data_IF_841220274360
#
_entry.id   IF_841220274360
#
_cell.length_a   1.000
_cell.length_b   1.000
_cell.length_c   1.000
_cell.angle_alpha   90.00
_cell.angle_beta   90.00
_cell.angle_gamma   90.00
#
_symmetry.space_group_name_H-M   'P 1'
#
loop_
_entity.id
_entity.type
_entity.pdbx_description
1 polymer ?
#
# COMPACT_ATOMS: atom_id res chain seq x y z
N UNK A 1 -1.30 6.67 18.07
CA UNK A 1 -1.10 6.90 16.69
C UNK A 1 0.34 7.00 16.35
N UNK A 2 0.93 6.88 15.72
CA UNK A 2 2.05 6.94 14.76
C UNK A 2 2.85 7.95 15.04
N UNK A 3 3.96 8.07 15.80
CA UNK A 3 5.10 9.38 15.49
C UNK A 3 5.95 9.45 14.79
N UNK A 4 6.08 8.81 13.51
CA UNK A 4 7.04 8.51 12.58
C UNK A 4 8.54 8.35 12.74
N UNK A 5 9.12 7.49 14.03
CA UNK A 5 9.91 7.14 14.36
C UNK A 5 9.89 5.61 14.57
N UNK A 6 8.76 4.88 15.21
CA UNK A 6 8.59 3.81 14.71
C UNK A 6 8.43 2.90 13.93
N UNK A 7 9.19 1.38 14.17
CA UNK A 7 8.83 1.15 12.89
C UNK A 7 7.10 0.56 12.21
N UNK A 8 7.09 0.32 10.92
CA UNK A 8 6.05 0.17 10.24
C UNK A 8 5.51 -1.42 10.05
N UNK A 9 4.99 -1.96 10.28
CA UNK A 9 4.96 -3.37 9.48
C UNK A 9 5.13 -3.39 8.21
N UNK A 10 5.38 -4.08 7.78
CA UNK A 10 5.02 -4.97 6.10
C UNK A 10 3.56 -5.42 6.10
N UNK A 11 2.64 -4.84 5.18
CA UNK A 11 1.48 -5.09 5.16
C UNK A 11 1.87 -6.51 4.57
N UNK A 12 2.86 -6.90 3.61
CA UNK A 12 2.92 -8.54 3.03
C UNK A 12 4.37 -8.65 3.14
N UNK A 13 4.30 -9.80 3.23
CA UNK A 13 6.06 -10.56 3.34
C UNK A 13 6.59 -10.60 1.93
N UNK A 14 7.09 -9.87 1.04
CA UNK A 14 7.49 -9.97 0.06
C UNK A 14 8.79 -8.97 -0.60
N UNK A 15 9.25 -9.62 -2.26
CA UNK A 15 10.15 -8.86 -2.73
C UNK A 15 9.49 -7.39 -3.02
N UNK A 16 9.98 -6.26 -3.00
CA UNK A 16 9.37 -5.21 -3.68
C UNK A 16 10.09 -5.07 -5.54
N UNK A 17 9.10 -4.92 -5.88
CA UNK A 17 8.75 -5.27 -7.82
C UNK A 17 9.32 -4.07 -8.09
N UNK A 18 8.43 -2.82 -7.77
CA UNK A 18 8.62 -1.49 -8.18
C UNK A 18 8.73 -0.30 -6.99
N UNK A 19 10.21 0.25 -6.89
CA UNK A 19 10.77 1.08 -5.97
C UNK A 19 10.10 2.11 -5.86
N UNK A 20 9.86 2.66 -4.70
CA UNK A 20 9.43 4.35 -4.74
C UNK A 20 10.37 5.03 -5.21
N UNK A 21 9.62 6.19 -6.14
CA UNK A 21 10.90 6.95 -6.48
C UNK A 21 10.47 8.25 -6.95
N UNK A 22 9.89 9.35 -6.57
CA UNK A 22 9.62 10.34 -6.94
C UNK A 22 10.73 11.62 -7.45
N UNK A 23 12.00 11.72 -7.52
CA UNK A 23 13.22 12.34 -8.14
C UNK A 23 13.71 12.01 -9.35
N UNK A 24 13.15 10.59 -9.90
CA UNK A 24 13.66 10.03 -11.21
C UNK A 24 12.41 9.21 -11.45
N UNK A 25 12.18 9.00 -13.04
CA UNK A 25 11.09 8.30 -13.04
C UNK A 25 11.97 6.75 -13.06
N UNK A 26 11.00 5.67 -13.23
CA UNK A 26 11.31 4.29 -13.36
C UNK A 26 10.28 3.48 -14.11
N UNK A 27 10.98 2.44 -14.97
CA UNK A 27 10.08 1.91 -16.04
C UNK A 27 9.19 1.11 -15.03
N UNK A 28 7.82 0.94 -15.95
CA UNK A 28 6.79 0.43 -15.08
C UNK A 28 6.49 -0.63 -17.33
N UNK A 29 6.55 -1.71 -16.84
CA UNK A 29 6.50 -3.24 -17.64
C UNK A 29 5.21 -2.87 -18.12
N UNK A 30 4.28 -3.24 -17.24
CA UNK A 30 2.22 -3.04 -18.22
C UNK A 30 2.46 -1.96 -18.64
N UNK A 31 2.56 -0.96 -17.85
CA UNK A 31 2.58 0.00 -19.24
C UNK A 31 3.67 0.92 -20.42
N UNK A 32 4.06 0.00 -20.32
CA UNK A 32 5.85 0.78 -20.99
C UNK A 32 6.05 1.93 -21.05
N UNK A 33 6.00 2.23 -20.04
CA UNK A 33 5.99 3.68 -20.18
C UNK A 33 7.58 3.84 -18.93
N UNK A 34 7.64 5.02 -18.54
CA UNK A 34 8.85 5.53 -17.39
C UNK A 34 7.92 6.81 -16.66
N UNK A 35 7.84 6.87 -15.64
CA UNK A 35 7.21 7.69 -14.44
C UNK A 35 7.78 7.64 -13.05
N UNK A 36 7.54 8.59 -12.17
CA UNK A 36 7.66 8.69 -10.94
C UNK A 36 6.97 7.46 -10.45
N UNK A 37 7.19 6.98 -9.17
CA UNK A 37 6.35 6.21 -8.52
C UNK A 37 6.24 6.41 -6.89
N UNK A 38 5.20 6.85 -6.60
CA UNK A 38 4.95 7.45 -5.37
C UNK A 38 4.90 5.91 -4.27
N UNK A 39 5.11 4.92 -4.69
CA UNK A 39 4.19 3.72 -3.66
C UNK A 39 5.68 2.19 -3.87
N UNK A 40 5.74 1.91 -2.79
CA UNK A 40 6.22 0.41 -2.96
C UNK A 40 5.19 -0.46 -3.76
N UNK A 41 5.73 -0.96 -4.67
CA UNK A 41 4.90 -2.11 -5.56
C UNK A 41 5.63 -3.69 -4.69
N UNK A 42 4.46 -4.72 -3.88
CA UNK A 42 5.38 -5.46 -2.91
C UNK A 42 4.82 -7.08 -3.45
N UNK A 43 5.70 -7.85 -3.82
CA UNK A 43 4.80 -8.75 -4.29
C UNK A 43 4.52 -9.92 -3.07
N UNK A 44 3.27 -10.29 -3.55
CA UNK A 44 2.00 -11.16 -2.70
C UNK A 44 1.66 -12.18 -3.09
N UNK A 45 1.30 -13.41 -2.99
CA UNK A 45 0.45 -14.53 -3.30
C UNK A 45 -1.23 -13.81 -3.17
N UNK A 46 -1.58 -14.91 -4.20
CA UNK A 46 -3.28 -14.23 -4.49
C UNK A 46 -4.15 -14.70 -3.17
N UNK A 47 -4.49 -13.87 -2.45
CA UNK A 47 -5.16 -14.29 -1.00
C UNK A 47 -4.32 -14.33 -0.20
N UNK A 48 -3.13 -13.98 -0.14
CA UNK A 48 -2.49 -13.78 1.40
C UNK A 48 -2.97 -12.66 2.14
N UNK A 49 -2.83 -12.60 3.16
CA UNK A 49 -3.16 -11.11 4.26
C UNK A 49 -2.64 -10.20 4.04
N UNK A 50 -3.16 -9.09 3.92
CA UNK A 50 -2.80 -7.74 3.86
C UNK A 50 -3.14 -7.18 5.31
N UNK A 51 -2.05 -6.79 6.00
CA UNK A 51 -2.25 -6.38 7.19
C UNK A 51 -1.94 -4.55 7.32
N UNK A 52 -2.56 -4.02 8.89
CA UNK A 52 -2.27 -2.58 8.90
C UNK A 52 -0.69 -2.51 9.48
N UNK A 53 0.16 -1.87 8.80
CA UNK A 53 1.50 -1.43 8.95
C UNK A 53 1.38 -0.77 10.19
N UNK A 54 0.81 0.21 11.45
CA UNK A 54 0.19 0.63 12.60
C UNK A 54 -1.27 0.47 12.44
N UNK A 55 -1.32 0.72 14.24
CA UNK A 55 -2.77 1.31 14.48
C UNK A 55 -2.92 2.26 13.94
N UNK A 56 -4.35 2.49 13.19
CA UNK A 56 -4.80 3.36 12.36
C UNK A 56 -6.02 3.51 12.27
N UNK A 57 -6.77 4.22 12.16
CA UNK A 57 -8.45 4.70 11.75
C UNK A 57 -8.55 4.64 10.04
N UNK A 58 -9.43 3.68 9.58
CA UNK A 58 -9.60 3.69 8.32
C UNK A 58 -10.47 4.58 7.66
N UNK A 59 -10.10 5.42 6.83
CA UNK A 59 -10.87 6.82 6.50
C UNK A 59 -11.35 6.47 4.70
N UNK A 60 -11.00 5.38 4.34
CA UNK A 60 -11.65 5.37 3.02
C UNK A 60 -11.83 4.28 2.59
N UNK A 61 -12.58 3.13 2.15
CA UNK A 61 -12.79 1.89 1.48
C UNK A 61 -13.14 2.21 0.12
N UNK A 62 -12.46 2.10 -0.80
CA UNK A 62 -12.88 2.17 -2.18
C UNK A 62 -12.29 1.15 -3.35
N UNK A 63 -12.14 1.63 -4.64
CA UNK A 63 -11.77 0.52 -5.69
C UNK A 63 -11.43 1.48 -6.89
N UNK A 64 -10.94 1.55 -8.16
CA UNK A 64 -10.63 2.34 -8.79
C UNK A 64 -9.83 1.27 -10.04
N UNK A 65 -9.73 1.70 -11.19
CA UNK A 65 -9.19 0.70 -12.29
C UNK A 65 -7.78 0.36 -11.85
N UNK A 66 -7.01 1.18 -11.35
CA UNK A 66 -5.44 1.36 -11.57
C UNK A 66 -4.83 0.32 -10.54
N UNK A 67 -5.67 0.60 -9.22
CA UNK A 67 -5.26 0.06 -7.90
C UNK A 67 -5.81 -1.28 -7.46
N UNK A 68 -7.27 -1.29 -8.10
CA UNK A 68 -8.33 -2.11 -7.48
C UNK A 68 -9.19 -1.65 -6.46
N UNK A 69 -9.69 -2.50 -5.25
CA UNK A 69 -10.01 -1.91 -4.07
C UNK A 69 -8.78 -1.95 -2.91
N UNK A 70 -9.69 -0.79 -2.68
CA UNK A 70 -8.17 -0.10 -1.70
C UNK A 70 -8.66 0.31 -0.21
N UNK A 71 -7.70 0.87 0.45
CA UNK A 71 -8.31 0.83 2.23
C UNK A 71 -6.95 2.21 2.61
N UNK A 72 -7.49 3.11 3.04
CA UNK A 72 -6.68 4.38 3.34
C UNK A 72 -7.02 4.47 4.65
N UNK A 73 -5.38 4.00 4.99
CA UNK A 73 -5.55 4.47 6.63
C UNK A 73 -4.94 6.00 7.03
N UNK A 74 -5.59 6.49 8.01
CA UNK A 74 -5.12 7.06 9.12
C UNK A 74 -3.93 6.86 10.45
N UNK A 75 -3.09 7.12 9.93
CA UNK A 75 -1.99 6.51 10.85
C UNK A 75 -1.33 7.73 12.35
N UNK A 76 -1.83 8.83 12.27
CA UNK A 76 -1.61 9.80 12.88
C UNK A 76 -0.32 10.66 12.60
N UNK A 77 -0.64 11.74 13.34
CA UNK A 77 0.95 12.91 13.15
C UNK A 77 1.01 13.24 11.58
N UNK A 78 0.16 13.23 10.64
CA UNK A 78 0.05 13.46 9.48
C UNK A 78 0.19 12.25 8.77
N UNK A 79 0.11 11.07 8.76
CA UNK A 79 0.99 10.04 8.39
C UNK A 79 -0.34 9.31 7.51
N UNK A 80 -0.54 8.83 6.91
CA UNK A 80 -1.92 8.38 5.87
C UNK A 80 -0.61 7.41 4.91
N UNK A 81 -1.30 5.79 5.01
CA UNK A 81 -0.98 4.99 4.41
C UNK A 81 -2.07 4.14 3.32
N UNK A 82 -1.95 4.13 1.59
CA UNK A 82 -2.65 3.18 0.97
C UNK A 82 -2.52 2.07 0.76
N UNK A 83 -3.01 1.11 0.74
CA UNK A 83 -3.06 -0.59 0.74
C UNK A 83 -4.28 -0.55 -0.74
N UNK A 84 -3.71 -1.12 -1.76
CA UNK A 84 -4.28 -1.21 -2.85
C UNK A 84 -4.31 -2.75 -3.30
N UNK A 85 -4.64 -2.94 -4.63
CA UNK A 85 -4.97 -4.15 -5.48
C UNK A 85 -5.77 -5.18 -4.27
N UNK A 86 -6.35 -5.37 -3.40
CA UNK A 86 -6.96 -5.95 -2.24
C UNK A 86 -8.32 -6.83 -2.85
N UNK A 87 -8.74 -8.06 -2.54
CA UNK A 87 -9.79 -8.10 -2.41
C UNK A 87 -10.72 -8.94 -1.10
N UNK A 88 -11.54 -9.03 -0.84
CA UNK A 88 -12.13 -9.53 0.10
C UNK A 88 -11.98 -8.58 1.57
N UNK A 89 -12.23 -7.48 1.19
CA UNK A 89 -11.30 -5.76 2.27
C UNK A 89 -12.32 -6.57 3.40
N UNK A 90 -11.64 -6.55 5.23
CA UNK A 90 -12.16 -7.08 5.82
C UNK A 90 -12.52 -5.48 7.20
N UNK A 91 -12.47 -4.62 6.29
CA UNK A 91 -12.72 -3.30 7.69
C UNK A 91 -13.25 -2.25 6.31
N UNK A 92 -13.91 -1.20 7.84
CA UNK A 92 -15.35 -0.21 6.62
C UNK A 92 -14.33 1.05 7.44
N UNK A 93 -15.27 2.25 6.56
CA UNK A 93 -14.43 2.92 7.14
C UNK A 93 -15.02 3.84 8.40
N UNK A 94 -14.61 4.69 9.01
CA UNK A 94 -14.45 4.91 10.34
C UNK A 94 -13.44 3.68 11.37
N UNK A 95 -13.67 2.57 11.51
CA UNK A 95 -13.34 1.70 11.77
C UNK A 95 -11.86 2.11 12.01
N UNK A 96 -11.61 1.95 13.65
CA UNK A 96 -10.02 1.57 14.31
C UNK A 96 -9.65 0.32 13.87
N UNK A 97 -8.77 0.35 13.88
CA UNK A 97 -7.82 -1.14 13.71
C UNK A 97 -6.44 -0.90 14.58
N UNK A 98 -5.99 -2.01 15.40
CA UNK A 98 -4.85 -2.54 15.64
C UNK A 98 -3.87 -2.71 14.67
N UNK A 99 -2.54 -2.53 15.16
CA UNK A 99 -1.37 -3.04 13.85
C UNK A 99 -1.40 -4.41 13.84
N UNK A 100 -1.38 -4.56 12.59
CA UNK A 100 -1.43 -6.17 11.90
C UNK A 100 -2.76 -6.77 11.88
N UNK A 101 -3.84 -5.60 12.09
CA UNK A 101 -4.81 -6.75 11.82
C UNK A 101 -4.79 -6.58 10.40
N UNK A 102 -5.91 -7.89 10.06
CA UNK A 102 -5.81 -7.61 8.33
C UNK A 102 -7.20 -6.92 8.04
N UNK A 103 -6.45 -6.31 6.69
CA UNK A 103 -7.21 -5.27 5.83
C UNK A 103 -8.37 -5.91 4.98
N UNK A 104 -7.72 -6.59 4.39
CA UNK A 104 -7.76 -7.66 3.26
C UNK A 104 -6.80 -8.67 3.09
N UNK A 105 -7.10 -9.06 1.55
CA UNK A 105 -6.27 -10.20 1.02
C UNK A 105 -5.70 -9.76 -0.54
N UNK A 106 -4.32 -10.18 -1.15
CA UNK A 106 -4.08 -10.05 -2.02
C UNK A 106 -4.72 -10.55 -3.43
N UNK A 107 -5.21 -9.43 -4.37
CA UNK A 107 -5.80 -10.07 -5.57
C UNK A 107 -5.34 -10.48 -6.74
N UNK A 108 -5.65 -10.83 -7.57
CA UNK A 108 -4.99 -11.06 -8.87
C UNK A 108 -5.05 -9.28 -9.27
N UNK A 109 -3.96 -8.70 -10.04
CA UNK A 109 -3.19 -7.83 -10.22
C UNK A 109 -4.37 -7.07 -11.39
N UNK A 110 -4.52 -6.08 -11.26
CA UNK A 110 -5.22 -4.88 -12.19
C UNK A 110 -4.61 -4.95 -13.64
N UNK A 111 -5.16 -4.62 -14.46
CA UNK A 111 -4.81 -4.63 -16.39
C UNK A 111 -3.43 -3.42 -16.25
N UNK A 112 -3.13 -2.61 -14.77
CA UNK A 112 -2.10 -1.73 -14.93
C UNK A 112 -0.71 -2.39 -14.73
N UNK A 113 -1.07 -3.56 -13.62
CA UNK A 113 0.13 -4.13 -12.90
C UNK A 113 -0.07 -5.48 -13.53
N UNK A 114 -0.51 -5.96 -14.21
CA UNK A 114 -0.51 -7.78 -15.10
C UNK A 114 0.27 -7.91 -15.04
N UNK A 115 1.97 -7.35 -15.86
CA UNK A 115 3.20 -8.35 -15.98
C UNK A 115 3.91 -8.09 -15.07
N UNK A 116 3.85 -7.15 -13.92
CA UNK A 116 4.29 -7.32 -12.36
C UNK A 116 4.00 -8.29 -11.74
N UNK A 117 2.61 -8.92 -11.68
CA UNK A 117 2.15 -9.87 -11.09
C UNK A 117 1.93 -9.64 -9.72
N UNK A 118 1.13 -10.66 -8.99
CA UNK A 118 0.27 -10.31 -7.95
C UNK A 118 1.26 -9.55 -6.73
N UNK A 119 0.50 -8.13 -6.54
CA UNK A 119 1.51 -7.47 -5.42
C UNK A 119 0.25 -6.44 -4.79
N UNK A 120 0.91 -6.07 -3.86
CA UNK A 120 0.38 -5.01 -2.89
C UNK A 120 0.28 -3.76 -3.53
N UNK A 121 -0.51 -2.97 -3.57
CA UNK A 121 0.23 -1.36 -3.92
C UNK A 121 0.33 -0.49 -2.68
N UNK A 122 1.30 -0.28 -2.26
CA UNK A 122 1.31 0.42 -0.60
C UNK A 122 2.28 1.70 -1.04
N UNK A 123 1.60 2.68 -0.63
CA UNK A 123 1.75 4.11 -0.70
C UNK A 123 1.47 4.44 0.80
N UNK A 124 2.71 5.43 1.48
CA UNK A 124 3.27 6.23 2.69
C UNK A 124 3.19 7.16 2.24
N UNK A 125 2.15 8.62 2.83
CA UNK A 125 2.16 9.73 2.94
C UNK A 125 2.29 10.26 4.16
N UNK A 126 3.44 11.89 4.30
CA UNK A 126 3.25 12.52 5.17
C UNK A 126 2.96 14.19 5.18
N UNK A 127 1.97 14.58 5.58
CA UNK A 127 1.59 15.91 5.25
C UNK A 127 0.95 16.02 4.18
N UNK A 128 0.11 14.58 3.35
CA UNK A 128 -0.02 14.71 2.10
C UNK A 128 0.70 14.79 0.81
N UNK A 129 2.00 14.32 1.26
CA UNK A 129 2.84 14.11 0.22
C UNK A 129 3.94 12.88 0.45
N UNK A 130 3.88 11.78 -1.13
CA UNK A 130 4.57 10.44 -0.83
C UNK A 130 5.88 10.79 -0.21
N UNK A 131 6.46 9.48 0.42
CA UNK A 131 7.58 9.38 1.31
C UNK A 131 7.76 7.94 0.96
N UNK A 132 9.19 7.85 0.99
CA UNK A 132 9.69 6.28 0.61
C UNK A 132 9.43 5.74 1.79
N UNK A 133 8.33 4.92 1.80
CA UNK A 133 8.13 3.77 2.79
C UNK A 133 9.39 3.15 3.29
N UNK A 134 10.11 2.30 2.57
CA UNK A 134 11.51 1.77 3.12
C UNK A 134 11.75 2.54 4.28
N UNK A 135 12.00 3.83 4.55
CA UNK A 135 12.53 4.84 5.20
C UNK A 135 12.37 4.10 6.50
N UNK A 136 10.66 3.48 6.62
CA UNK A 136 9.95 3.67 8.15
C UNK A 136 9.59 2.01 8.01
N UNK A 137 9.59 1.40 7.36
CA UNK A 137 9.16 -0.28 7.05
C UNK A 137 10.77 -1.26 8.00
N UNK A 138 9.99 -2.18 8.75
CA UNK A 138 10.79 -3.09 9.98
C UNK A 138 11.74 -3.97 8.95
#
# INVERSE_FOLDING_TARGET
SYNGTDRLSWPVQGNVILDYSMDSTIYFPTLDLYKCNPALIIQGDVSEPVAAPAEAQVTEVGSNEEIGNYVVLDLGSGYTAVCGQLKDVQVAQKQYVAKDTILGYVAEPTKYYSIEGNNVYFELMHDGEPVDALDYLE
#
